data_IF_165685956686
#
_entry.id   IF_165685956686
#
_cell.length_a   1.000
_cell.length_b   1.000
_cell.length_c   1.000
_cell.angle_alpha   90.00
_cell.angle_beta   90.00
_cell.angle_gamma   90.00
#
_symmetry.space_group_name_H-M   'P 1'
#
loop_
_entity.id
_entity.type
_entity.pdbx_description
1 polymer ?
#
# COMPACT_ATOMS: atom_id res chain seq x y z
N UNK A 1 11.06 -9.41 9.35
CA UNK A 1 10.58 -8.16 8.60
C UNK A 1 11.72 -6.98 7.03
N UNK A 2 13.30 -8.09 7.46
CA UNK A 2 14.15 -7.70 6.74
C UNK A 2 13.71 -8.03 5.48
N UNK A 3 13.72 -9.71 5.30
CA UNK A 3 13.21 -9.92 3.91
C UNK A 3 12.13 -9.41 2.89
N UNK A 4 10.99 -9.25 3.81
CA UNK A 4 10.00 -8.53 3.42
C UNK A 4 10.44 -6.48 2.95
N UNK A 5 11.22 -5.96 3.82
CA UNK A 5 11.49 -5.02 3.28
C UNK A 5 12.68 -5.10 2.00
N UNK A 6 13.14 -5.88 1.54
CA UNK A 6 14.80 -6.39 0.33
C UNK A 6 13.25 -6.92 -0.51
N UNK A 7 12.41 -7.49 -0.30
CA UNK A 7 11.42 -7.93 -1.61
C UNK A 7 10.86 -6.80 -1.98
N UNK A 8 10.26 -5.79 -1.26
CA UNK A 8 9.70 -4.40 -1.07
C UNK A 8 11.11 -3.62 -2.01
N UNK A 9 11.99 -3.96 -1.85
CA UNK A 9 12.84 -2.88 -2.14
C UNK A 9 14.05 -3.25 -2.68
N UNK A 10 14.84 -4.58 -2.86
CA UNK A 10 16.04 -4.93 -3.74
C UNK A 10 15.64 -6.08 -5.01
N UNK A 11 14.10 -5.98 -4.79
CA UNK A 11 13.51 -6.57 -6.21
C UNK A 11 13.35 -5.94 -6.77
N UNK A 12 13.50 -5.26 -7.64
CA UNK A 12 12.90 -3.83 -8.57
C UNK A 12 13.09 -4.19 -10.06
N UNK A 13 11.96 -3.87 -10.66
CA UNK A 13 12.42 -4.02 -12.31
C UNK A 13 11.71 -2.50 -12.64
N UNK A 14 12.68 -1.47 -13.40
CA UNK A 14 12.46 -0.93 -13.32
C UNK A 14 12.17 0.43 -12.61
N UNK A 15 12.46 0.25 -11.22
CA UNK A 15 12.36 1.27 -10.82
C UNK A 15 10.81 1.23 -9.74
N UNK A 16 9.99 -0.21 -9.91
CA UNK A 16 9.03 -0.87 -9.45
C UNK A 16 9.01 -1.72 -8.86
N UNK A 17 8.31 -1.92 -7.74
CA UNK A 17 8.41 -3.40 -6.79
C UNK A 17 7.54 -4.57 -7.94
N UNK A 18 7.97 -5.99 -7.97
CA UNK A 18 8.09 -6.45 -8.60
C UNK A 18 6.36 -6.79 -8.56
N UNK A 19 5.48 -6.81 -8.06
CA UNK A 19 4.16 -6.70 -7.91
C UNK A 19 3.27 -5.63 -7.44
N UNK A 20 2.35 -5.21 -8.24
CA UNK A 20 1.34 -4.48 -8.04
C UNK A 20 0.96 -3.50 -6.63
N UNK A 21 0.89 -5.10 -5.67
CA UNK A 21 0.10 -4.18 -4.19
C UNK A 21 1.17 -3.49 -3.54
N UNK A 22 2.36 -4.28 -3.73
CA UNK A 22 3.52 -3.44 -3.31
C UNK A 22 3.90 -1.93 -3.88
N UNK A 23 3.71 -1.99 -5.40
CA UNK A 23 4.02 -0.63 -6.12
C UNK A 23 3.00 0.87 -5.13
N UNK A 24 1.63 -0.04 -5.08
CA UNK A 24 0.91 1.01 -4.71
C UNK A 24 1.05 1.25 -3.48
N UNK A 25 1.36 0.16 -2.18
CA UNK A 25 1.81 0.55 -1.36
C UNK A 25 3.26 1.56 -0.76
N UNK A 26 4.19 1.47 -1.39
CA UNK A 26 5.24 1.74 -1.33
C UNK A 26 5.39 3.39 -1.92
N UNK A 27 4.81 3.74 -2.86
CA UNK A 27 4.72 4.63 -3.94
C UNK A 27 4.10 5.52 -3.29
N UNK A 28 3.29 5.97 -2.23
CA UNK A 28 2.30 6.83 -1.37
C UNK A 28 1.34 6.83 -2.94
N UNK A 29 0.49 6.00 -2.72
CA UNK A 29 -0.39 6.09 -4.46
C UNK A 29 -1.47 7.33 -4.31
N UNK A 30 -1.52 8.05 -3.74
CA UNK A 30 -1.97 9.71 -3.82
C UNK A 30 -0.98 10.73 -4.47
N UNK A 31 0.56 10.28 -4.01
CA UNK A 31 1.31 11.47 -4.08
C UNK A 31 2.23 11.84 -5.54
N UNK A 32 2.05 10.59 -6.17
CA UNK A 32 3.73 10.37 -7.03
C UNK A 32 2.71 10.21 -8.92
N UNK A 33 1.84 9.67 -8.57
CA UNK A 33 1.42 9.03 -10.13
C UNK A 33 -0.24 8.88 -10.68
N UNK A 34 -0.36 10.29 -11.33
CA UNK A 34 -1.89 10.20 -11.68
C UNK A 34 -2.31 9.10 -13.11
N UNK A 35 -1.00 8.35 -13.30
CA UNK A 35 -1.24 7.11 -13.94
C UNK A 35 -1.12 5.73 -13.08
N UNK A 36 -1.15 5.55 -11.46
CA UNK A 36 -0.89 4.49 -11.45
C UNK A 36 -2.53 4.19 -11.12
N UNK A 37 -2.95 3.11 -11.66
CA UNK A 37 -4.66 2.47 -10.83
C UNK A 37 -4.33 2.12 -9.90
N UNK A 38 -5.27 2.96 -8.76
CA UNK A 38 -5.35 1.50 -7.69
C UNK A 38 -5.68 0.62 -7.58
N UNK A 39 -5.45 -0.15 -6.69
CA UNK A 39 -5.44 -1.94 -6.63
C UNK A 39 -7.27 -1.71 -6.74
N UNK A 40 -7.84 -2.14 -6.72
CA UNK A 40 -9.43 -2.22 -6.69
C UNK A 40 -10.17 -2.48 -5.25
N UNK A 41 -9.35 -3.11 -4.58
CA UNK A 41 -9.67 -3.83 -3.28
C UNK A 41 -9.49 -2.26 -2.22
N UNK A 42 -8.05 -1.70 -2.30
CA UNK A 42 -7.80 -0.62 -1.77
C UNK A 42 -8.43 0.15 -2.19
N UNK A 43 -8.80 0.82 -3.80
CA UNK A 43 -9.97 1.99 -3.98
C UNK A 43 -11.12 1.24 -2.80
N UNK A 44 -12.14 0.63 -3.24
CA UNK A 44 -12.84 0.27 -2.13
C UNK A 44 -12.79 0.02 -0.96
N UNK A 45 -12.26 -0.09 -0.07
CA UNK A 45 -11.92 0.18 1.13
C UNK A 45 -11.35 1.56 1.73
N UNK A 46 -11.05 2.61 0.59
CA UNK A 46 -10.26 3.75 1.19
C UNK A 46 -11.41 4.70 0.89
N UNK A 47 -12.70 4.25 -0.19
CA UNK A 47 -13.83 4.97 -0.69
C UNK A 47 -14.69 4.92 0.55
N UNK A 48 -14.68 3.29 1.70
CA UNK A 48 -15.15 3.44 2.50
C UNK A 48 -14.71 4.05 3.88
N UNK A 49 -13.62 5.11 3.93
CA UNK A 49 -13.24 5.57 4.73
C UNK A 49 -12.13 4.40 5.77
N UNK A 50 -11.78 3.62 5.35
CA UNK A 50 -10.62 3.01 5.90
C UNK A 50 -9.80 3.09 6.17
N UNK A 51 -8.52 3.07 7.17
CA UNK A 51 -7.40 3.18 7.22
C UNK A 51 -6.56 1.91 7.18
N UNK A 52 -5.46 2.60 6.33
CA UNK A 52 -4.17 1.38 5.73
C UNK A 52 -3.53 1.36 6.97
N UNK A 53 -3.85 0.01 7.78
CA UNK A 53 -3.51 -0.16 8.91
C UNK A 53 -2.22 -1.30 8.59
N UNK A 54 -1.84 -1.91 8.32
CA UNK A 54 -0.63 -2.73 8.01
C UNK A 54 -0.52 -3.71 7.32
N UNK A 55 0.27 -3.87 6.71
CA UNK A 55 1.06 -4.69 5.52
C UNK A 55 1.18 -5.77 6.52
N UNK A 56 1.18 -7.08 5.75
CA UNK A 56 1.74 -8.70 6.48
C UNK A 56 2.01 -9.47 4.86
N UNK A 57 3.35 -9.75 5.30
CA UNK A 57 4.40 -10.24 4.49
C UNK A 57 3.62 -11.74 5.10
N UNK A 58 3.92 -12.58 3.55
CA UNK A 58 3.33 -14.00 3.80
C UNK A 58 1.86 -14.22 4.42
N UNK A 59 1.33 -13.45 4.06
CA UNK A 59 -0.11 -13.61 4.68
C UNK A 59 -1.09 -14.69 3.71
N UNK A 60 -0.88 -14.66 2.36
CA UNK A 60 -1.76 -15.09 1.97
C UNK A 60 -0.45 -16.36 1.14
N UNK A 61 0.25 -17.51 1.78
CA UNK A 61 1.20 -18.41 1.01
C UNK A 61 0.49 -19.64 0.11
N UNK A 62 -1.28 -19.27 -0.60
CA UNK A 62 -1.42 -20.16 -1.33
C UNK A 62 -0.79 -20.02 -3.00
N UNK A 63 -0.96 -20.10 -3.79
CA UNK A 63 0.04 -20.73 -4.94
C UNK A 63 -0.94 -19.16 -5.56
N UNK A 64 -2.13 -19.14 -5.30
CA UNK A 64 -2.77 -17.60 -5.72
C UNK A 64 -2.13 -16.39 -4.87
N UNK A 65 -2.12 -16.24 -4.06
CA UNK A 65 -1.58 -15.15 -2.96
C UNK A 65 -0.11 -14.72 -3.34
N UNK A 66 0.57 -16.06 -3.75
CA UNK A 66 2.45 -15.73 -4.13
C UNK A 66 2.08 -15.11 -5.50
N UNK A 67 1.32 -15.73 -6.55
CA UNK A 67 1.19 -15.66 -8.12
C UNK A 67 1.08 -14.16 -8.26
N UNK A 68 -0.31 -13.70 -7.09
CA UNK A 68 -0.96 -11.92 -7.54
C UNK A 68 -0.26 -11.52 -6.57
N UNK A 69 0.20 -11.22 -5.47
CA UNK A 69 0.90 -10.19 -4.31
C UNK A 69 2.26 -10.76 -4.06
N UNK A 70 2.85 -11.90 -3.97
CA UNK A 70 3.89 -12.57 -3.76
C UNK A 70 3.73 -12.56 -1.85
N UNK A 71 2.30 -13.12 -1.90
CA UNK A 71 1.91 -13.89 -0.69
C UNK A 71 1.52 -11.92 0.23
N UNK A 72 1.34 -11.23 -0.06
CA UNK A 72 1.62 -9.90 0.80
C UNK A 72 -0.02 -9.82 0.37
N UNK A 73 -0.38 -9.33 2.05
CA UNK A 73 -1.67 -8.78 2.37
C UNK A 73 -1.80 -7.61 3.04
N UNK A 74 -3.28 -6.61 2.91
CA UNK A 74 -3.01 -5.68 3.82
C UNK A 74 -4.36 -5.62 4.46
N UNK A 75 -4.44 -4.94 6.07
CA UNK A 75 -5.12 -4.95 6.83
C UNK A 75 -5.66 -3.32 6.40
N UNK A 76 -6.93 -3.67 6.03
CA UNK A 76 -7.69 -2.00 6.09
C UNK A 76 -8.77 -1.94 7.86
N UNK A 77 -8.57 -0.94 8.35
CA UNK A 77 -8.95 -0.87 9.62
C UNK A 77 -9.72 0.17 9.37
N UNK A 78 -11.28 -0.13 10.23
CA UNK A 78 -12.20 0.86 10.33
C UNK A 78 -12.09 1.42 11.83
N UNK A 79 -12.11 2.97 11.48
CA UNK A 79 -12.35 3.42 13.04
C UNK A 79 -13.56 4.18 12.58
N UNK A 80 -14.99 3.76 13.44
CA UNK A 80 -16.18 4.02 13.03
C UNK A 80 -16.48 5.89 13.03
N UNK A 81 -15.92 6.38 14.13
CA UNK A 81 -15.62 7.84 14.13
C UNK A 81 -15.33 8.27 12.84
N UNK A 82 -14.36 7.90 12.16
CA UNK A 82 -13.09 8.42 11.07
C UNK A 82 -13.73 8.00 9.71
N UNK A 83 -14.76 7.52 9.86
CA UNK A 83 -14.93 6.61 8.21
C UNK A 83 -15.45 7.48 7.24
N UNK A 84 -16.34 8.34 8.03
CA UNK A 84 -16.85 9.70 6.84
C UNK A 84 -15.77 11.08 6.60
N UNK A 85 -15.12 11.21 7.39
CA UNK A 85 -14.01 12.18 7.01
C UNK A 85 -13.03 11.96 6.50
N UNK A 86 -12.38 10.33 6.23
CA UNK A 86 -11.70 9.93 5.66
C UNK A 86 -12.27 9.32 4.52
N UNK A 87 -13.56 9.12 3.81
CA UNK A 87 -14.01 8.46 2.78
C UNK A 87 -14.12 9.97 1.61
N UNK A 88 -14.68 11.42 2.57
CA UNK A 88 -14.32 12.62 1.84
C UNK A 88 -13.20 12.89 1.92
N UNK A 89 -11.99 12.74 2.65
CA UNK A 89 -10.76 13.22 2.13
C UNK A 89 -10.36 12.26 1.31
N UNK A 90 -10.54 10.95 1.03
CA UNK A 90 -10.37 10.20 -0.46
C UNK A 90 -10.86 10.54 -1.89
N UNK A 91 -11.98 10.82 -1.69
CA UNK A 91 -12.91 11.26 -2.60
C UNK A 91 -12.45 11.90 -3.19
N UNK A 92 -11.98 13.32 -2.29
CA UNK A 92 -11.64 14.88 -3.15
C UNK A 92 -10.72 14.97 -3.34
N UNK A 93 -9.29 14.70 -2.32
CA UNK A 93 -8.22 14.88 -2.78
C UNK A 93 -7.15 13.78 -2.56
N UNK A 94 -8.01 12.21 -2.84
CA UNK A 94 -6.97 11.40 -3.25
C UNK A 94 -6.22 10.88 -1.42
N UNK A 95 -6.15 11.45 -0.46
CA UNK A 95 -5.78 11.55 0.67
C UNK A 95 -5.88 10.60 1.32
N UNK A 96 -4.65 9.89 1.49
CA UNK A 96 -4.95 8.39 2.30
C UNK A 96 -4.31 7.74 3.52
N UNK A 97 -5.35 7.78 4.59
CA UNK A 97 -4.98 7.76 6.02
C UNK A 97 -4.35 6.30 6.37
N UNK A 98 -3.23 6.38 6.63
CA UNK A 98 -2.24 5.15 7.10
C UNK A 98 -1.43 4.94 8.17
N UNK A 99 -1.33 3.77 9.14
CA UNK A 99 -0.89 3.62 10.12
C UNK A 99 0.72 4.44 10.09
N UNK A 100 1.30 4.92 11.35
CA UNK A 100 2.71 5.00 11.25
C UNK A 100 4.13 3.94 11.02
N UNK A 101 3.23 2.39 10.74
CA UNK A 101 4.18 1.72 10.40
C UNK A 101 4.36 1.29 9.07
N UNK A 102 3.07 2.11 8.25
CA UNK A 102 2.55 2.03 6.92
C UNK A 102 3.83 3.34 6.39
N UNK A 103 3.79 4.34 6.91
CA UNK A 103 4.37 6.08 6.49
C UNK A 103 6.13 5.52 7.07
N UNK A 104 6.16 5.16 7.74
CA UNK A 104 7.53 4.40 8.29
C UNK A 104 8.36 3.74 6.77
N UNK A 105 7.71 2.69 6.23
CA UNK A 105 8.27 1.84 5.58
C UNK A 105 7.94 2.71 4.01
N UNK A 106 7.50 3.82 3.99
CA UNK A 106 6.87 4.35 2.44
C UNK A 106 8.56 5.57 2.72
N UNK A 107 8.37 6.14 3.76
CA UNK A 107 9.95 7.22 3.91
C UNK A 107 10.94 6.31 3.83
N UNK A 108 10.97 5.14 4.32
CA UNK A 108 12.39 4.19 3.88
C UNK A 108 12.57 3.88 2.45
N UNK A 109 11.26 3.58 1.79
CA UNK A 109 11.19 3.60 0.07
C UNK A 109 11.57 4.93 -0.38
N UNK A 110 11.02 6.01 -0.26
CA UNK A 110 11.46 6.98 -1.07
C UNK A 110 12.81 7.86 -0.69
N UNK A 111 13.63 7.57 0.27
CA UNK A 111 14.64 7.79 0.71
C UNK A 111 15.37 6.85 -0.13
N UNK A 112 15.65 5.89 -0.78
CA UNK A 112 16.25 4.67 -1.48
C UNK A 112 16.08 4.64 -2.51
N UNK A 113 14.99 4.92 -3.06
CA UNK A 113 14.62 5.38 -4.78
C UNK A 113 15.02 6.51 -5.18
N UNK A 114 15.99 7.47 -4.86
CA UNK A 114 16.51 8.43 -5.58
C UNK A 114 17.65 8.60 -6.21
N UNK A 115 17.61 7.08 -6.92
CA UNK A 115 18.66 5.95 -7.98
C UNK A 115 17.91 6.21 -9.20
#
# INVERSE_FOLDING_TARGET
MRLCAWYLYGEKHRGYALNPVANFHLQNGAVIAPRLRLNPVANFHLQNGAVMWRINWMADSSLKGLTSSCGLMVNYRYYLEETGPNSISYLGSKNIKASEQILSLVAQFQNNSKL
#
